data_IF_595699866639
#
_entry.id   IF_595699866639
#
_cell.length_a   1.000
_cell.length_b   1.000
_cell.length_c   1.000
_cell.angle_alpha   90.00
_cell.angle_beta   90.00
_cell.angle_gamma   90.00
#
_symmetry.space_group_name_H-M   'P 1'
#
loop_
_entity.id
_entity.type
_entity.pdbx_description
1 polymer ?
#
# COMPACT_ATOMS: atom_id res chain seq x y z
N UNK A 1 -18.47 12.92 -12.78
CA UNK A 1 -19.01 12.44 -11.46
C UNK A 1 -17.69 11.33 -11.40
N UNK A 2 -17.16 10.84 -12.63
CA UNK A 2 -15.88 9.49 -12.38
C UNK A 2 -14.60 10.26 -12.61
N UNK A 3 -14.14 11.64 -12.67
CA UNK A 3 -12.93 12.54 -13.02
C UNK A 3 -12.10 11.81 -11.65
N UNK A 4 -12.46 11.72 -10.52
CA UNK A 4 -11.83 11.31 -9.32
C UNK A 4 -11.27 10.26 -9.40
N UNK A 5 -11.47 9.00 -10.46
CA UNK A 5 -11.03 7.63 -10.42
C UNK A 5 -9.74 7.55 -11.45
N UNK A 6 -9.52 8.61 -11.97
CA UNK A 6 -8.36 8.93 -12.98
C UNK A 6 -7.40 9.66 -12.30
N UNK A 7 -7.33 10.21 -11.06
CA UNK A 7 -6.40 10.80 -10.59
C UNK A 7 -5.19 10.29 -10.02
N UNK A 8 -4.21 10.44 -9.87
CA UNK A 8 -2.75 9.59 -9.12
C UNK A 8 -3.51 9.23 -7.68
N UNK A 9 -3.02 8.47 -6.65
CA UNK A 9 -2.97 8.11 -5.53
C UNK A 9 -2.21 8.67 -4.56
N UNK A 10 -3.16 9.29 -3.46
CA UNK A 10 -2.26 10.32 -2.74
C UNK A 10 -1.71 8.80 -1.91
N UNK A 11 -0.25 9.66 -1.22
CA UNK A 11 0.14 8.59 0.00
C UNK A 11 -0.65 8.54 1.03
N UNK A 12 -1.57 9.15 1.11
CA UNK A 12 -2.78 8.79 2.00
C UNK A 12 -3.68 7.70 2.30
N UNK A 13 -4.02 7.78 0.54
CA UNK A 13 -4.85 6.74 0.14
C UNK A 13 -4.00 5.37 0.04
N UNK A 14 -2.70 4.92 -0.27
CA UNK A 14 -2.08 3.86 -0.13
C UNK A 14 -1.67 3.64 1.42
N UNK A 15 -1.60 4.43 1.87
CA UNK A 15 -1.12 4.29 3.52
C UNK A 15 -2.38 3.47 4.12
N UNK A 16 -3.72 4.41 3.71
CA UNK A 16 -4.73 3.31 4.39
C UNK A 16 -4.96 2.58 3.31
N UNK A 17 -4.68 2.18 2.24
CA UNK A 17 -5.16 0.40 1.58
C UNK A 17 -3.79 -0.23 2.19
N UNK A 18 -3.01 -0.01 2.71
CA UNK A 18 -1.99 -1.19 3.62
C UNK A 18 -2.61 -1.06 4.93
N UNK A 19 -3.03 0.16 5.35
CA UNK A 19 -3.70 -0.20 7.03
C UNK A 19 -5.17 -0.89 7.03
N UNK A 20 -5.77 -0.91 6.21
CA UNK A 20 -6.86 -1.60 6.06
C UNK A 20 -6.92 -3.35 5.45
N UNK A 21 -5.77 -3.85 5.20
CA UNK A 21 -5.79 -5.27 5.01
C UNK A 21 -5.39 -5.57 6.52
N UNK A 22 -5.89 -7.34 6.75
CA UNK A 22 -6.04 -7.48 7.37
C UNK A 22 -4.60 -8.44 8.26
N UNK A 23 -4.27 -7.69 9.47
CA UNK A 23 -2.59 -7.78 9.49
C UNK A 23 -2.08 -9.54 9.14
N UNK A 24 -2.94 -10.45 9.63
CA UNK A 24 -2.13 -12.20 9.31
C UNK A 24 -2.96 -12.48 8.46
N UNK A 25 -3.44 -11.98 7.44
CA UNK A 25 -4.18 -12.56 6.28
C UNK A 25 -2.90 -13.26 5.36
N UNK A 26 -3.82 -13.95 4.16
CA UNK A 26 -2.96 -15.13 3.76
C UNK A 26 -1.31 -14.09 2.98
N UNK A 27 -0.07 -14.56 3.18
CA UNK A 27 0.80 -13.57 2.09
C UNK A 27 0.67 -14.23 0.65
N UNK A 28 0.76 -13.06 0.09
CA UNK A 28 1.19 -13.28 -1.52
C UNK A 28 2.63 -14.28 -1.71
N UNK A 29 2.81 -14.38 -2.92
CA UNK A 29 3.84 -14.97 -3.67
C UNK A 29 5.36 -14.67 -2.65
N UNK A 30 5.40 -13.26 -1.88
CA UNK A 30 6.52 -12.95 -1.58
C UNK A 30 7.14 -13.84 0.08
N UNK A 31 5.53 -13.82 0.55
CA UNK A 31 5.53 -14.89 1.46
C UNK A 31 5.84 -14.52 3.42
N UNK A 32 5.14 -13.20 2.93
CA UNK A 32 4.88 -12.01 3.86
C UNK A 32 3.65 -11.44 4.25
N UNK A 33 3.05 -11.20 5.45
CA UNK A 33 2.07 -10.90 5.35
C UNK A 33 1.86 -9.67 5.50
N UNK A 34 1.16 -8.92 5.57
CA UNK A 34 0.07 -7.32 5.64
C UNK A 34 0.87 -6.82 6.91
N UNK A 35 1.51 -7.56 7.92
CA UNK A 35 1.62 -6.77 9.25
C UNK A 35 2.89 -6.53 9.33
N UNK A 36 4.23 -7.38 8.24
CA UNK A 36 5.65 -7.03 8.24
C UNK A 36 5.21 -5.49 7.48
N UNK A 37 4.90 -5.45 6.37
CA UNK A 37 5.24 -3.72 5.46
C UNK A 37 4.02 -2.84 6.90
N UNK A 38 3.24 -3.23 7.11
CA UNK A 38 1.90 -2.15 8.35
C UNK A 38 3.54 -1.91 9.61
N UNK A 39 4.09 -2.90 10.14
CA UNK A 39 5.37 -2.43 11.07
C UNK A 39 6.27 -2.02 10.66
N UNK A 40 6.98 -2.01 9.59
CA UNK A 40 7.71 -1.78 8.87
C UNK A 40 7.45 -0.23 7.89
N UNK A 41 6.45 0.09 8.25
CA UNK A 41 5.78 1.12 7.77
C UNK A 41 6.67 2.83 7.50
N UNK A 42 7.21 2.83 8.71
CA UNK A 42 8.20 3.91 8.59
C UNK A 42 9.85 4.16 8.00
N UNK A 43 9.76 2.73 7.80
CA UNK A 43 10.97 2.35 7.21
C UNK A 43 10.56 2.68 5.58
N UNK A 44 9.68 1.67 5.05
CA UNK A 44 9.57 1.40 3.75
C UNK A 44 8.46 2.30 2.83
N UNK A 45 7.76 3.14 3.55
CA UNK A 45 6.80 4.18 3.03
C UNK A 45 7.27 5.03 1.58
N UNK A 46 8.32 5.70 2.00
CA UNK A 46 8.92 6.05 0.91
C UNK A 46 8.95 5.08 -0.47
N UNK A 47 9.71 4.37 -0.55
CA UNK A 47 9.86 3.45 -1.66
C UNK A 47 8.74 2.54 -1.52
N UNK A 48 7.37 1.94 -1.42
CA UNK A 48 6.36 1.75 -1.38
C UNK A 48 5.29 2.90 -1.94
N UNK A 49 5.65 3.84 -1.58
CA UNK A 49 4.88 5.32 -2.23
C UNK A 49 4.86 5.06 -3.83
N UNK A 50 6.28 5.10 -4.29
CA UNK A 50 6.99 5.59 -5.34
C UNK A 50 6.94 4.13 -5.96
N UNK A 51 7.14 3.50 -5.92
CA UNK A 51 6.47 2.10 -6.31
C UNK A 51 4.63 1.74 -6.73
N UNK A 52 4.25 2.66 -6.04
CA UNK A 52 2.71 2.52 -6.80
C UNK A 52 2.13 3.40 -7.82
N UNK A 53 3.15 4.62 -7.19
CA UNK A 53 2.77 6.16 -8.55
C UNK A 53 3.41 5.30 -9.64
N UNK A 54 4.36 4.49 -9.77
CA UNK A 54 5.32 4.00 -11.08
C UNK A 54 4.76 2.94 -11.45
N UNK A 55 3.78 1.86 -10.71
CA UNK A 55 3.73 0.43 -11.47
C UNK A 55 1.52 1.25 -12.00
N UNK A 56 0.98 1.30 -11.09
CA UNK A 56 -0.11 2.24 -11.59
C UNK A 56 -0.71 3.17 -12.59
#
# INVERSE_FOLDING_TARGET
MNESLRNEFSEQEIGDALFQIGPLKAPGPDGFPARFFQRKWGLLKKDMIRGVLEFF
#
